data_IF_535583934919
#
_entry.id   IF_535583934919
#
_cell.length_a   1.000
_cell.length_b   1.000
_cell.length_c   1.000
_cell.angle_alpha   90.00
_cell.angle_beta   90.00
_cell.angle_gamma   90.00
#
_symmetry.space_group_name_H-M   'P 1'
#
loop_
_entity.id
_entity.type
_entity.pdbx_description
1 polymer ?
#
# COMPACT_ATOMS: atom_id res chain seq x y z
N UNK A 1 -8.55 5.86 -13.87
CA UNK A 1 -7.62 6.48 -13.93
C UNK A 1 -6.45 7.02 -13.41
N UNK A 2 -4.84 6.81 -14.09
CA UNK A 2 -4.06 7.53 -13.41
C UNK A 2 -3.64 9.04 -14.53
N UNK A 3 -3.69 10.02 -13.83
CA UNK A 3 -3.15 11.12 -14.15
C UNK A 3 -2.14 11.64 -14.03
N UNK A 4 -1.24 12.15 -14.27
CA UNK A 4 0.56 12.70 -14.22
C UNK A 4 0.40 14.55 -14.00
N UNK A 5 0.72 14.89 -12.80
CA UNK A 5 0.86 16.67 -12.43
C UNK A 5 3.02 16.59 -12.82
N UNK A 6 3.32 17.53 -12.97
CA UNK A 6 4.60 17.54 -13.19
C UNK A 6 5.17 19.20 -12.00
N UNK A 7 5.54 18.87 -11.19
CA UNK A 7 5.69 20.08 -10.32
C UNK A 7 6.85 21.28 -10.66
N UNK A 8 7.26 22.45 -10.39
CA UNK A 8 8.33 22.89 -10.71
C UNK A 8 9.79 22.44 -10.56
N UNK A 9 9.40 21.26 -9.23
CA UNK A 9 10.87 20.98 -8.86
C UNK A 9 11.10 19.96 -9.40
N UNK A 10 10.31 19.54 -10.66
CA UNK A 10 10.32 18.51 -11.52
C UNK A 10 9.82 16.81 -11.08
N UNK A 11 9.88 17.15 -9.74
CA UNK A 11 9.08 15.37 -8.74
C UNK A 11 7.70 15.50 -10.06
N UNK A 12 7.07 13.81 -10.02
CA UNK A 12 5.74 14.03 -10.93
C UNK A 12 4.60 13.20 -9.54
N UNK A 13 3.39 14.09 -9.50
CA UNK A 13 2.44 13.91 -8.54
C UNK A 13 1.62 12.90 -9.57
N UNK A 14 1.38 11.73 -9.22
CA UNK A 14 0.43 10.75 -9.83
C UNK A 14 -1.04 10.64 -9.12
N UNK A 15 -1.82 10.86 -9.77
CA UNK A 15 -3.49 11.55 -9.19
C UNK A 15 -4.12 9.86 -9.95
N UNK A 16 -4.94 9.07 -8.85
CA UNK A 16 -5.60 7.90 -9.29
C UNK A 16 -7.60 8.91 -9.34
N UNK A 17 -7.80 8.52 -9.99
CA UNK A 17 -9.31 9.52 -10.52
C UNK A 17 -10.07 8.26 -10.71
N UNK A 18 -11.82 8.20 -10.20
CA UNK A 18 -12.62 7.42 -10.99
C UNK A 18 -13.13 7.85 -12.18
N UNK A 19 -13.17 8.82 -12.20
CA UNK A 19 -13.67 10.06 -13.73
C UNK A 19 -12.84 10.82 -14.17
N UNK A 20 -12.70 11.36 -15.56
CA UNK A 20 -11.93 12.16 -16.28
C UNK A 20 -12.14 13.34 -15.63
N UNK A 21 -11.23 14.21 -15.26
CA UNK A 21 -11.26 15.26 -14.79
C UNK A 21 -11.15 16.59 -16.06
N UNK A 22 -12.53 17.19 -15.00
CA UNK A 22 -12.66 18.48 -15.67
C UNK A 22 -11.49 19.54 -15.83
N UNK A 23 -11.78 20.42 -16.67
CA UNK A 23 -10.94 21.69 -16.82
C UNK A 23 -10.77 22.29 -15.52
N UNK A 24 -11.79 22.50 -14.81
CA UNK A 24 -11.99 23.37 -13.78
C UNK A 24 -11.36 22.70 -12.67
N UNK A 25 -11.40 21.12 -12.45
CA UNK A 25 -11.00 19.84 -11.64
C UNK A 25 -9.15 20.29 -11.79
N UNK A 26 -8.99 19.99 -13.00
CA UNK A 26 -7.47 19.64 -13.30
C UNK A 26 -6.41 21.39 -12.95
N UNK A 27 -7.45 22.13 -12.87
CA UNK A 27 -6.22 23.55 -12.61
C UNK A 27 -6.43 23.98 -11.19
N UNK A 28 -7.32 23.11 -10.32
CA UNK A 28 -7.42 23.05 -9.11
C UNK A 28 -6.29 22.30 -8.60
N UNK A 29 -6.30 21.45 -9.23
CA UNK A 29 -5.02 20.14 -9.10
C UNK A 29 -3.70 20.91 -8.73
N UNK A 30 -3.67 21.11 -10.38
CA UNK A 30 -2.26 22.35 -10.64
C UNK A 30 -1.82 23.00 -9.63
N UNK A 31 -2.92 24.20 -9.44
CA UNK A 31 -2.66 24.97 -8.28
C UNK A 31 -2.24 24.36 -6.78
N UNK A 32 -2.71 23.30 -6.03
CA UNK A 32 -2.70 22.14 -5.29
C UNK A 32 -1.39 21.85 -5.13
N UNK A 33 -1.19 21.46 -6.51
CA UNK A 33 1.05 21.19 -6.16
C UNK A 33 1.90 21.94 -6.60
N UNK A 34 1.46 23.35 -6.27
CA UNK A 34 2.10 24.29 -6.65
C UNK A 34 2.47 24.91 -7.85
N UNK A 35 1.27 25.42 -8.43
CA UNK A 35 1.54 25.46 -9.80
C UNK A 35 2.22 24.22 -10.89
N UNK A 36 1.74 23.03 -10.56
CA UNK A 36 2.19 21.97 -11.34
C UNK A 36 1.40 22.15 -12.98
N UNK A 37 1.91 21.33 -13.88
CA UNK A 37 1.76 21.21 -15.04
C UNK A 37 1.11 20.17 -15.16
N UNK A 38 -0.45 19.64 -15.58
CA UNK A 38 -0.47 18.53 -16.29
C UNK A 38 0.10 17.62 -17.31
N UNK A 39 0.90 16.48 -17.08
CA UNK A 39 1.45 15.67 -18.13
C UNK A 39 0.60 15.16 -19.68
N UNK A 40 0.32 15.64 -20.63
CA UNK A 40 -0.18 14.91 -21.67
C UNK A 40 -0.20 13.09 -22.08
N UNK A 41 0.90 12.97 -21.30
CA UNK A 41 1.04 11.19 -21.87
C UNK A 41 0.93 10.73 -20.68
N UNK A 42 -0.09 9.15 -20.83
CA UNK A 42 -0.48 8.57 -19.93
C UNK A 42 0.98 7.65 -19.73
N UNK A 43 1.79 7.34 -20.37
CA UNK A 43 2.85 6.57 -19.84
C UNK A 43 4.38 7.62 -20.25
N UNK A 44 5.15 8.33 -18.67
CA UNK A 44 6.30 8.54 -18.15
C UNK A 44 7.50 7.85 -18.27
N UNK A 45 8.44 7.98 -19.52
CA UNK A 45 9.63 7.85 -19.42
C UNK A 45 10.58 8.30 -18.60
N UNK A 46 11.71 7.40 -18.29
CA UNK A 46 12.41 7.35 -17.18
C UNK A 46 12.83 6.75 -16.10
N UNK A 47 13.76 7.20 -14.87
CA UNK A 47 13.60 6.35 -13.43
C UNK A 47 13.18 7.08 -12.49
N UNK A 48 12.34 6.50 -11.74
CA UNK A 48 11.63 7.67 -10.69
C UNK A 48 11.61 6.86 -9.56
N UNK A 49 12.05 7.47 -7.82
CA UNK A 49 11.71 7.09 -6.98
C UNK A 49 10.37 7.10 -6.65
N UNK A 50 9.58 6.22 -6.01
CA UNK A 50 8.30 6.76 -5.52
C UNK A 50 8.23 6.04 -4.07
N UNK A 51 6.97 5.53 -3.80
CA UNK A 51 6.10 5.55 -2.92
C UNK A 51 6.29 3.88 -2.99
N UNK A 52 5.99 3.07 -2.40
CA UNK A 52 5.95 1.33 -2.67
C UNK A 52 4.29 1.28 -2.66
N UNK A 53 4.03 0.10 -4.03
CA UNK A 53 2.58 0.16 -4.68
C UNK A 53 1.74 -0.57 -3.82
N UNK A 54 2.25 -1.41 -2.71
CA UNK A 54 1.02 -1.57 -1.33
C UNK A 54 1.03 -0.75 -0.89
N UNK A 55 1.79 0.42 -0.39
CA UNK A 55 1.36 1.84 0.38
C UNK A 55 0.86 2.46 0.17
N UNK A 56 0.16 3.08 0.69
CA UNK A 56 -0.51 4.55 0.69
C UNK A 56 -0.03 5.43 1.98
N UNK A 57 0.85 6.38 1.13
CA UNK A 57 1.64 6.88 2.32
C UNK A 57 0.66 7.95 3.05
N UNK A 58 1.34 8.21 4.33
CA UNK A 58 -0.07 9.54 5.11
C UNK A 58 0.06 11.06 4.25
N UNK A 59 1.18 10.85 4.02
CA UNK A 59 1.15 12.08 2.83
C UNK A 59 -0.44 12.35 1.65
N UNK A 60 -0.64 10.71 1.04
CA UNK A 60 -1.65 10.77 0.10
C UNK A 60 -2.56 10.74 0.50
N UNK A 61 -2.72 9.85 2.00
CA UNK A 61 -4.23 10.28 2.75
C UNK A 61 -4.16 11.78 2.88
N UNK A 62 -3.49 12.53 3.30
CA UNK A 62 -4.10 13.93 3.43
C UNK A 62 -4.44 14.50 2.23
N UNK A 63 -3.16 14.28 1.29
CA UNK A 63 -3.56 14.61 -0.11
C UNK A 63 -5.20 14.61 -0.69
N UNK A 64 -5.30 13.54 -0.47
CA UNK A 64 -7.16 13.15 -0.95
C UNK A 64 -8.08 13.97 -0.06
N UNK A 65 -7.55 14.24 1.17
CA UNK A 65 -8.39 14.59 2.07
C UNK A 65 -8.85 16.08 1.70
N UNK A 66 -7.33 16.89 1.52
CA UNK A 66 -7.90 18.59 0.59
C UNK A 66 -8.25 18.21 -0.07
N UNK A 67 -8.28 17.67 -1.00
CA UNK A 67 -9.46 17.38 -2.61
C UNK A 67 -10.50 17.49 -2.02
N UNK A 68 -10.73 16.12 -1.10
CA UNK A 68 -12.51 16.22 -0.86
C UNK A 68 -12.91 17.62 -0.30
N UNK A 69 -12.14 18.26 0.15
CA UNK A 69 -12.21 19.89 0.94
C UNK A 69 -12.20 20.67 0.21
N UNK A 70 -11.86 20.67 -0.92
CA UNK A 70 -11.86 21.58 -1.82
C UNK A 70 -13.24 21.24 -3.09
N UNK A 71 -13.62 20.34 -2.73
CA UNK A 71 -14.79 19.88 -3.17
C UNK A 71 -14.67 19.35 -5.02
N UNK A 72 -13.20 18.22 -4.74
CA UNK A 72 -12.74 17.17 -5.88
C UNK A 72 -13.23 15.94 -5.37
N UNK A 73 -14.63 15.43 -6.14
CA UNK A 73 -15.15 13.92 -6.32
C UNK A 73 -14.56 13.13 -6.65
N UNK A 74 -14.29 11.83 -6.41
CA UNK A 74 -13.48 10.70 -7.10
C UNK A 74 -12.12 10.23 -7.05
N UNK A 75 -11.19 11.52 -6.94
CA UNK A 75 -10.39 10.97 -6.39
C UNK A 75 -9.80 10.12 -5.06
N UNK A 76 -8.97 9.09 -5.22
CA UNK A 76 -8.68 7.95 -4.55
C UNK A 76 -7.65 7.73 -4.24
N UNK A 77 -6.26 8.34 -4.41
CA UNK A 77 -5.23 7.75 -4.41
C UNK A 77 -3.96 9.43 -5.12
N UNK A 78 -3.42 9.78 -4.17
CA UNK A 78 -2.27 10.63 -4.79
C UNK A 78 -1.08 9.98 -4.60
N UNK A 79 0.21 10.56 -5.25
CA UNK A 79 1.48 10.04 -4.97
C UNK A 79 2.64 10.79 -5.06
N UNK A 80 3.47 11.13 -4.48
CA UNK A 80 4.97 12.05 -5.48
C UNK A 80 6.06 11.08 -6.07
N UNK A 81 6.53 10.86 -6.70
CA UNK A 81 7.61 10.69 -7.58
C UNK A 81 8.44 11.56 -7.66
N UNK A 82 10.02 10.80 -7.97
CA UNK A 82 11.04 12.01 -7.68
C UNK A 82 12.24 11.41 -8.89
N UNK A 83 12.06 12.22 -10.13
CA UNK A 83 12.86 11.56 -11.19
C UNK A 83 14.46 11.34 -10.35
N UNK A 84 14.95 10.32 -10.74
CA UNK A 84 16.57 10.09 -10.84
C UNK A 84 17.13 9.80 -11.89
N UNK A 85 18.41 9.76 -12.29
CA UNK A 85 19.31 9.79 -13.01
C UNK A 85 19.65 8.58 -13.76
N UNK A 86 19.59 7.53 -12.77
CA UNK A 86 18.95 5.59 -13.16
C UNK A 86 18.68 5.11 -12.03
N UNK A 87 18.74 3.67 -12.47
CA UNK A 87 18.12 2.65 -11.45
C UNK A 87 19.22 2.02 -10.06
N UNK A 88 20.21 2.54 -9.85
CA UNK A 88 20.93 2.73 -8.95
C UNK A 88 21.23 3.63 -7.86
N UNK A 89 19.74 4.53 -8.05
CA UNK A 89 19.57 5.86 -7.32
C UNK A 89 19.40 5.27 -5.87
N UNK A 90 19.47 5.76 -4.95
CA UNK A 90 20.06 5.52 -3.26
C UNK A 90 18.10 5.82 -2.82
N UNK A 91 17.73 5.04 -2.15
CA UNK A 91 16.18 4.95 -1.81
C UNK A 91 15.96 3.75 -0.78
N UNK A 92 15.40 4.48 0.39
CA UNK A 92 14.28 3.43 1.43
C UNK A 92 13.75 2.26 0.76
N UNK A 93 14.49 1.03 0.88
CA UNK A 93 13.19 0.13 0.12
C UNK A 93 12.60 -0.49 1.31
N UNK A 94 12.44 0.09 2.49
CA UNK A 94 10.80 -0.61 3.34
C UNK A 94 10.13 0.59 2.66
N UNK A 95 10.09 1.99 2.29
CA UNK A 95 9.16 2.47 1.92
C UNK A 95 9.34 3.12 1.01
N UNK A 96 10.21 2.76 -0.37
CA UNK A 96 10.28 3.67 -1.39
C UNK A 96 10.43 2.45 -2.34
N UNK A 97 10.23 2.63 -3.50
CA UNK A 97 10.73 1.64 -5.10
C UNK A 97 11.22 2.02 -5.89
N UNK A 98 11.86 1.67 -6.30
CA UNK A 98 12.17 2.18 -8.05
C UNK A 98 11.84 2.05 -9.48
N UNK A 99 11.12 2.78 -10.27
CA UNK A 99 10.06 2.75 -11.13
C UNK A 99 11.15 3.05 -12.47
N UNK A 100 10.44 2.01 -13.74
CA UNK A 100 10.74 2.36 -15.07
C UNK A 100 9.98 2.76 -15.78
N UNK A 101 9.65 4.43 -15.57
CA UNK A 101 8.65 4.90 -16.35
C UNK A 101 7.43 4.67 -15.11
N UNK A 102 6.39 5.57 -15.46
CA UNK A 102 5.25 5.94 -14.44
C UNK A 102 4.31 5.34 -15.55
N UNK A 103 2.91 4.31 -15.11
CA UNK A 103 2.00 4.34 -16.17
C UNK A 103 0.96 4.36 -15.64
N UNK A 104 -0.12 3.44 -16.47
CA UNK A 104 -1.83 3.20 -15.58
C UNK A 104 -1.60 2.66 -14.53
N UNK A 105 -0.64 1.55 -14.79
CA UNK A 105 -0.74 0.66 -13.37
C UNK A 105 0.40 1.06 -12.15
N UNK A 106 0.36 1.84 -12.17
CA UNK A 106 1.69 2.44 -10.85
C UNK A 106 1.02 2.07 -9.84
N UNK A 107 -0.36 1.93 -9.57
CA UNK A 107 -0.67 1.62 -8.01
C UNK A 107 -1.43 0.48 -7.84
N UNK A 108 -1.00 -0.20 -9.26
CA UNK A 108 -1.27 -1.55 -9.06
C UNK A 108 -0.81 -2.41 -8.90
N UNK A 109 -1.34 -3.78 -7.72
CA UNK A 109 -0.40 -4.61 -7.13
C UNK A 109 -0.97 -5.81 -7.89
N UNK A 110 0.13 -6.70 -8.64
CA UNK A 110 -0.30 -7.91 -8.74
C UNK A 110 -0.32 -9.14 -8.09
N UNK A 111 -0.29 -9.23 -6.24
CA UNK A 111 -0.42 -9.61 -5.72
C UNK A 111 -1.74 -10.68 -5.12
N UNK A 112 -1.18 -11.72 -5.93
CA UNK A 112 -2.16 -12.94 -5.39
C UNK A 112 -2.47 -13.35 -3.96
N UNK A 113 -3.01 -13.15 -2.94
CA UNK A 113 -3.25 -14.06 -1.93
C UNK A 113 -2.74 -14.99 -1.95
N UNK A 114 -1.78 -15.31 -0.82
CA UNK A 114 -1.76 -16.73 -0.71
C UNK A 114 -2.41 -17.46 0.20
N UNK A 115 -2.24 -19.00 -0.42
CA UNK A 115 -3.43 -19.85 -0.17
C UNK A 115 -3.96 -19.92 1.53
N UNK A 116 -5.12 -20.04 1.90
CA UNK A 116 -5.31 -20.01 3.32
C UNK A 116 -4.47 -21.79 3.90
N UNK A 117 -3.60 -21.57 4.72
CA UNK A 117 -3.29 -23.13 4.94
C UNK A 117 -3.62 -23.35 6.69
N UNK A 118 -4.35 -24.26 6.54
CA UNK A 118 -4.76 -25.35 7.87
C UNK A 118 -3.59 -25.87 8.59
N UNK A 119 -3.39 -25.62 10.05
CA UNK A 119 -2.59 -26.21 10.53
C UNK A 119 -2.66 -27.51 10.82
N UNK A 120 -1.87 -28.07 10.57
CA UNK A 120 -1.78 -29.49 10.86
C UNK A 120 -1.58 -30.00 12.94
N UNK A 121 0.15 -28.87 12.53
CA UNK A 121 0.59 -29.68 13.94
C UNK A 121 0.70 -28.16 14.88
N UNK A 122 -0.47 -27.60 15.80
CA UNK A 122 -0.19 -26.02 16.63
C UNK A 122 1.62 -26.05 17.12
N UNK A 123 2.22 -27.16 17.40
CA UNK A 123 3.49 -27.22 17.57
C UNK A 123 4.53 -27.19 17.01
N UNK A 124 4.42 -27.57 15.73
CA UNK A 124 5.43 -27.53 14.66
C UNK A 124 5.37 -25.97 14.27
N UNK A 125 4.47 -25.60 14.16
CA UNK A 125 3.87 -24.30 13.46
C UNK A 125 4.32 -22.74 14.52
N UNK A 126 4.03 -22.80 15.68
CA UNK A 126 4.84 -22.51 17.11
C UNK A 126 6.04 -22.23 16.77
N UNK A 127 7.15 -23.24 17.11
CA UNK A 127 8.65 -23.26 16.69
C UNK A 127 8.62 -22.41 15.35
N UNK A 128 8.11 -22.77 14.35
CA UNK A 128 8.93 -22.27 12.57
C UNK A 128 8.38 -20.94 12.38
N UNK A 129 7.36 -20.65 13.31
CA UNK A 129 6.94 -19.27 12.88
C UNK A 129 7.42 -18.01 14.32
N UNK A 130 7.74 -18.92 15.01
CA UNK A 130 8.15 -17.73 16.28
C UNK A 130 7.49 -17.49 17.05
N UNK A 131 6.03 -18.01 17.00
CA UNK A 131 5.41 -17.04 17.61
C UNK A 131 4.59 -17.11 19.04
N UNK A 132 5.49 -17.92 19.90
CA UNK A 132 5.75 -17.66 21.24
C UNK A 132 5.13 -18.00 22.34
N UNK A 133 3.87 -19.21 21.92
CA UNK A 133 2.56 -19.66 22.28
C UNK A 133 2.98 -20.44 23.63
N UNK A 134 2.59 -20.41 25.01
CA UNK A 134 2.55 -21.26 25.64
C UNK A 134 1.77 -22.33 25.61
N UNK A 135 1.98 -23.61 26.41
CA UNK A 135 2.06 -25.09 26.83
C UNK A 135 -0.34 -24.56 26.76
N UNK A 136 -0.65 -23.82 27.72
CA UNK A 136 -1.73 -23.48 27.97
C UNK A 136 -2.71 -22.77 26.94
N UNK A 137 -1.79 -21.97 26.19
CA UNK A 137 -2.33 -21.01 24.77
C UNK A 137 -3.09 -22.08 23.61
N UNK A 138 -1.34 -23.33 23.46
CA UNK A 138 -2.08 -24.19 22.32
C UNK A 138 -2.90 -25.25 22.93
N UNK A 139 -3.11 -25.97 24.38
CA UNK A 139 -4.41 -26.55 24.74
C UNK A 139 -5.65 -25.48 24.24
N UNK A 140 -5.66 -24.25 24.49
CA UNK A 140 -7.01 -23.43 24.62
C UNK A 140 -7.09 -23.88 23.17
N UNK A 141 -6.06 -23.55 22.17
CA UNK A 141 -6.37 -23.64 20.71
C UNK A 141 -7.44 -24.59 19.80
N UNK A 142 -5.93 -26.23 21.05
CA UNK A 142 -7.06 -27.54 20.39
C UNK A 142 -8.76 -27.40 20.90
N UNK A 143 -8.32 -26.92 21.82
CA UNK A 143 -10.19 -27.06 22.44
C UNK A 143 -10.85 -26.41 21.48
N UNK A 144 -10.38 -25.39 20.72
CA UNK A 144 -11.26 -24.59 19.83
C UNK A 144 -11.27 -24.77 18.30
N UNK A 145 -10.43 -25.94 17.83
CA UNK A 145 -10.57 -26.61 17.15
C UNK A 145 -11.54 -27.67 17.01
N UNK A 146 -10.97 -28.57 18.19
CA UNK A 146 -13.26 -29.48 18.31
C UNK A 146 -14.20 -28.51 18.56
N UNK A 147 -14.07 -27.69 19.19
CA UNK A 147 -15.26 -27.08 19.50
C UNK A 147 -15.80 -26.46 17.53
N UNK A 148 -14.71 -26.24 16.85
CA UNK A 148 -15.29 -25.42 15.52
C UNK A 148 -15.42 -26.54 14.86
N UNK A 149 -14.83 -28.22 14.78
CA UNK A 149 -15.03 -28.96 14.26
C UNK A 149 -14.05 -29.28 12.96
N UNK A 150 -13.06 -28.60 13.10
CA UNK A 150 -12.05 -27.56 11.57
C UNK A 150 -10.80 -27.66 12.49
N UNK A 151 -9.49 -27.68 11.28
CA UNK A 151 -8.36 -27.17 11.54
C UNK A 151 -8.54 -25.33 12.04
N UNK A 152 -7.48 -25.13 12.54
CA UNK A 152 -7.71 -23.97 12.71
C UNK A 152 -6.86 -23.03 11.44
N UNK A 153 -6.88 -22.25 11.00
CA UNK A 153 -5.99 -21.30 9.63
C UNK A 153 -4.43 -20.71 10.19
N UNK A 154 -3.66 -20.86 9.48
CA UNK A 154 -2.60 -19.65 9.50
C UNK A 154 -2.64 -18.40 10.62
N UNK A 155 -3.40 -17.46 9.76
CA UNK A 155 -4.03 -16.46 9.79
C UNK A 155 -4.91 -16.17 11.53
N UNK A 156 -5.51 -17.36 11.78
CA UNK A 156 -6.40 -17.78 13.16
C UNK A 156 -5.32 -17.68 14.56
N UNK A 157 -3.92 -18.89 14.14
CA UNK A 157 -3.43 -18.53 15.17
C UNK A 157 -2.72 -17.67 15.53
N UNK A 158 -1.92 -16.80 13.96
CA UNK A 158 -1.15 -15.85 13.72
C UNK A 158 -1.80 -14.43 14.40
N UNK A 159 -3.09 -14.32 14.55
CA UNK A 159 -3.80 -13.25 15.40
C UNK A 159 -3.85 -13.74 16.47
N UNK A 160 -4.15 -15.06 16.73
CA UNK A 160 -4.41 -15.25 18.45
C UNK A 160 -3.23 -14.34 19.20
N UNK A 161 -2.18 -15.45 18.58
CA UNK A 161 -0.41 -14.98 18.91
C UNK A 161 -0.46 -13.79 18.89
N UNK A 162 -0.35 -12.84 18.40
CA UNK A 162 -0.57 -11.38 17.76
C UNK A 162 -1.23 -10.64 19.19
N UNK A 163 -2.67 -10.96 19.27
CA UNK A 163 -3.60 -10.32 20.09
C UNK A 163 -3.15 -10.63 21.78
N UNK A 164 -2.37 -11.93 21.98
CA UNK A 164 -2.56 -12.70 23.27
C UNK A 164 -0.85 -12.17 23.88
N UNK A 165 -0.11 -11.53 22.83
CA UNK A 165 1.24 -10.96 23.04
C UNK A 165 1.76 -10.16 24.03
N UNK A 166 2.59 -10.41 25.02
CA UNK A 166 3.01 -9.57 26.10
C UNK A 166 2.54 -7.92 25.88
N UNK A 167 3.65 -8.08 25.19
CA UNK A 167 3.72 -6.33 24.62
C UNK A 167 2.79 -5.58 24.03
N UNK A 168 1.22 -6.50 23.91
CA UNK A 168 0.32 -5.62 23.67
C UNK A 168 -0.81 -5.68 25.15
N UNK A 169 -0.25 -5.96 26.13
CA UNK A 169 -0.56 -5.92 27.49
C UNK A 169 -0.85 -4.82 28.32
#
# INVERSE_FOLDING_TARGET
>A
MILFFRTPSKSVIAVESNHQLTPDESNKLCWLFGEAVTESEENLKGCFVGPRREMITPWSTNAVEITQNMGLEGITRIEEYFPVKDENADHDPMLQRMYKGLDQNVFTTNRQPEPIIYIEDLEDYNEKEGLALSKEEMDYLKKVENALGRKLTDSEVFGFAQINSAHCR
#
